data_IF_352081634730
#
_entry.id   IF_352081634730
#
_cell.length_a   1.000
_cell.length_b   1.000
_cell.length_c   1.000
_cell.angle_alpha   90.00
_cell.angle_beta   90.00
_cell.angle_gamma   90.00
#
_symmetry.space_group_name_H-M   'P 1'
#
loop_
_entity.id
_entity.type
_entity.pdbx_description
1 polymer ?
#
# COMPACT_ATOMS: atom_id res chain seq x y z
N UNK A 1 12.68 -32.46 39.14
CA UNK A 1 11.91 -31.91 38.05
C UNK A 1 12.04 -31.55 37.19
N UNK A 2 11.61 -31.91 35.87
CA UNK A 2 11.58 -31.45 34.79
C UNK A 2 11.54 -29.90 34.10
N UNK A 3 12.38 -29.21 33.87
CA UNK A 3 12.59 -27.68 33.66
C UNK A 3 12.34 -27.69 31.97
N UNK A 4 11.35 -27.53 31.59
CA UNK A 4 10.46 -27.58 30.01
C UNK A 4 10.69 -26.23 29.81
N UNK A 5 11.49 -25.81 29.76
CA UNK A 5 11.23 -24.07 29.27
C UNK A 5 10.97 -23.97 27.81
N UNK A 6 9.73 -23.79 27.03
CA UNK A 6 9.41 -23.12 25.92
C UNK A 6 10.26 -21.67 25.66
N UNK A 7 11.01 -21.85 24.67
CA UNK A 7 11.86 -21.09 23.46
C UNK A 7 10.57 -20.15 23.52
N UNK A 8 10.07 -19.67 24.19
CA UNK A 8 9.87 -18.26 23.60
C UNK A 8 10.48 -17.64 22.34
N UNK A 9 10.26 -17.41 21.12
CA UNK A 9 9.94 -16.47 20.02
C UNK A 9 10.97 -15.26 20.54
N UNK A 10 12.40 -15.42 20.52
CA UNK A 10 12.94 -14.17 19.84
C UNK A 10 12.89 -12.57 20.08
N UNK A 11 12.59 -11.99 21.27
CA UNK A 11 12.30 -11.14 21.86
C UNK A 11 13.46 -10.69 22.15
N UNK A 12 14.07 -9.81 20.94
CA UNK A 12 15.62 -8.80 20.69
C UNK A 12 15.12 -7.93 21.90
N UNK A 13 15.66 -8.66 23.40
CA UNK A 13 15.56 -7.35 24.53
C UNK A 13 16.66 -6.60 24.13
N UNK A 14 16.54 -5.60 23.54
CA UNK A 14 17.13 -4.41 24.08
C UNK A 14 17.97 -3.82 24.92
N UNK A 15 19.43 -4.39 25.19
CA UNK A 15 19.33 -4.37 26.86
C UNK A 15 20.18 -2.75 26.85
N UNK A 16 20.23 -2.24 28.12
CA UNK A 16 20.26 -0.92 28.74
C UNK A 16 21.72 -0.82 28.22
N UNK A 17 21.32 0.53 27.43
CA UNK A 17 22.36 1.24 26.49
C UNK A 17 21.67 1.66 25.21
N UNK A 18 20.69 1.72 25.14
CA UNK A 18 19.94 2.52 23.82
C UNK A 18 19.84 3.91 24.48
N UNK A 19 20.40 4.57 23.37
CA UNK A 19 19.59 6.37 23.51
C UNK A 19 18.57 6.60 23.54
N UNK A 20 18.00 7.38 23.64
CA UNK A 20 16.62 8.25 23.45
C UNK A 20 16.57 8.06 21.89
N UNK A 21 17.56 8.65 21.32
CA UNK A 21 18.33 8.97 19.54
C UNK A 21 17.88 7.52 19.03
N UNK A 22 18.38 6.60 19.45
CA UNK A 22 18.39 5.20 19.01
C UNK A 22 16.92 4.97 18.75
N UNK A 23 16.32 4.81 20.10
CA UNK A 23 14.98 4.39 20.22
C UNK A 23 14.13 5.10 19.05
N UNK A 24 14.10 6.21 18.84
CA UNK A 24 13.13 7.16 17.87
C UNK A 24 13.44 6.84 16.08
N UNK A 25 14.94 6.28 16.36
CA UNK A 25 15.66 5.63 14.73
C UNK A 25 14.35 4.02 14.75
N UNK A 26 14.88 3.23 15.37
CA UNK A 26 13.92 2.09 15.15
C UNK A 26 12.47 2.29 15.42
N UNK A 27 11.54 3.20 15.72
CA UNK A 27 10.66 3.72 15.63
C UNK A 27 10.39 3.95 14.65
N UNK A 28 10.93 4.80 13.91
CA UNK A 28 10.67 5.28 12.36
C UNK A 28 10.98 4.29 11.47
N UNK A 29 11.72 3.08 12.41
CA UNK A 29 12.23 2.02 10.90
C UNK A 29 11.38 1.04 10.99
N UNK A 30 10.77 0.92 12.20
CA UNK A 30 9.05 0.19 12.14
C UNK A 30 7.94 1.03 11.53
N UNK A 31 7.45 2.63 11.55
CA UNK A 31 6.62 2.97 11.14
C UNK A 31 6.87 2.97 8.90
N UNK A 32 8.02 2.83 9.11
CA UNK A 32 9.12 2.71 7.64
C UNK A 32 8.37 1.58 7.49
N UNK A 33 8.86 0.41 7.83
CA UNK A 33 8.34 -1.21 7.00
C UNK A 33 7.08 -1.05 7.20
N UNK A 34 6.11 -0.51 7.95
CA UNK A 34 4.72 -1.03 8.52
C UNK A 34 4.12 -0.31 7.10
N UNK A 35 4.47 0.83 6.88
CA UNK A 35 3.99 2.06 5.49
C UNK A 35 4.44 1.21 4.42
N UNK A 36 5.07 0.63 4.13
CA UNK A 36 5.62 -0.27 3.18
C UNK A 36 5.04 -1.59 2.43
N UNK A 37 4.54 -2.29 4.15
CA UNK A 37 3.52 -3.74 3.96
C UNK A 37 2.16 -3.25 3.40
N UNK A 38 1.72 -1.72 4.09
CA UNK A 38 0.81 -1.17 3.63
C UNK A 38 0.17 -0.80 2.78
N UNK A 39 1.72 -0.03 1.93
CA UNK A 39 1.79 0.28 0.40
C UNK A 39 1.48 -0.84 -0.32
N UNK A 40 2.45 -1.83 -0.25
CA UNK A 40 2.60 -3.05 -0.75
C UNK A 40 1.01 -3.34 -1.34
N UNK A 41 0.83 -3.89 0.15
CA UNK A 41 -0.59 -4.18 -0.01
C UNK A 41 -1.83 -3.42 -0.82
N UNK A 42 -1.72 -2.36 -0.40
CA UNK A 42 -2.75 -1.15 -0.88
C UNK A 42 -2.30 -1.17 -2.80
N UNK A 43 -1.42 -1.29 -2.90
CA UNK A 43 -0.82 -1.57 -4.24
C UNK A 43 -1.35 -2.77 -5.19
N UNK A 44 -1.65 -3.80 -4.64
CA UNK A 44 -1.94 -5.28 -5.34
C UNK A 44 -3.25 -5.34 -5.30
N UNK A 45 -4.13 -4.24 -3.88
CA UNK A 45 -5.52 -4.70 -3.99
C UNK A 45 -6.14 -3.42 -5.09
N UNK A 46 -5.33 -2.23 -5.13
CA UNK A 46 -6.10 -1.36 -6.37
C UNK A 46 -5.93 -2.20 -7.42
N UNK A 47 -4.48 -2.93 -8.17
CA UNK A 47 -4.33 -3.91 -9.51
C UNK A 47 -5.97 -4.87 -9.60
N UNK A 48 -5.74 -5.31 -8.08
CA UNK A 48 -6.85 -6.73 -8.70
C UNK A 48 -8.21 -5.73 -9.06
N UNK A 49 -8.36 -4.48 -7.96
CA UNK A 49 -10.01 -3.91 -8.58
C UNK A 49 -9.61 -3.17 -9.76
N UNK A 50 -8.72 -2.71 -10.49
CA UNK A 50 -8.28 -2.06 -11.73
C UNK A 50 -8.96 -3.09 -12.72
N UNK A 51 -8.39 -4.71 -12.56
CA UNK A 51 -8.58 -5.97 -13.31
C UNK A 51 -10.12 -5.94 -13.29
N UNK A 52 -10.60 -6.17 -12.13
CA UNK A 52 -12.20 -6.00 -12.22
C UNK A 52 -13.09 -5.28 -12.84
N UNK A 53 -12.50 -4.04 -12.34
CA UNK A 53 -13.08 -3.12 -13.89
C UNK A 53 -12.93 -2.80 -14.96
N UNK A 54 -12.05 -3.25 -15.44
CA UNK A 54 -11.63 -3.42 -16.86
C UNK A 54 -12.49 -4.30 -17.48
N UNK A 55 -12.44 -5.62 -16.26
CA UNK A 55 -13.16 -6.59 -17.08
C UNK A 55 -14.65 -6.95 -16.78
N UNK A 56 -15.35 -5.75 -15.97
CA UNK A 56 -16.61 -5.90 -15.97
C UNK A 56 -16.83 -4.37 -17.28
N UNK A 57 -15.54 -3.55 -17.48
CA UNK A 57 -16.23 -2.82 -18.69
C UNK A 57 -16.00 -3.42 -20.36
N UNK A 58 -15.30 -4.41 -20.36
CA UNK A 58 -15.56 -5.55 -21.57
C UNK A 58 -16.80 -5.92 -21.48
N UNK A 59 -17.40 -6.75 -20.49
CA UNK A 59 -18.61 -7.09 -20.20
C UNK A 59 -19.58 -6.53 -20.79
N UNK A 60 -19.65 -5.13 -20.43
CA UNK A 60 -20.71 -4.36 -20.31
C UNK A 60 -20.46 -3.57 -21.82
N UNK A 61 -19.52 -3.51 -22.67
CA UNK A 61 -19.23 -3.63 -23.95
C UNK A 61 -20.00 -4.52 -25.53
N UNK A 62 -19.88 -5.91 -24.42
CA UNK A 62 -20.00 -7.46 -25.33
C UNK A 62 -21.87 -7.10 -24.87
N UNK A 63 -22.80 -6.87 -24.13
CA UNK A 63 -23.66 -6.60 -23.55
C UNK A 63 -24.41 -5.37 -23.66
N UNK A 64 -23.41 -4.53 -24.83
CA UNK A 64 -24.52 -3.41 -25.53
C UNK A 64 -26.03 -3.76 -25.88
N UNK A 65 -27.01 -2.60 -25.36
CA UNK A 65 -28.35 -2.58 -25.60
C UNK A 65 -29.50 -3.77 -24.57
N UNK A 66 -28.41 -4.00 -23.29
CA UNK A 66 -29.24 -4.37 -22.48
C UNK A 66 -28.94 -4.17 -21.11
N UNK A 67 -29.87 -4.37 -20.11
CA UNK A 67 -30.15 -4.19 -18.75
C UNK A 67 -28.86 -4.72 -17.86
N UNK A 68 -28.07 -5.38 -18.65
CA UNK A 68 -27.15 -6.48 -18.23
C UNK A 68 -26.01 -4.97 -18.45
N UNK A 69 -25.75 -4.51 -19.45
CA UNK A 69 -24.56 -3.52 -19.24
C UNK A 69 -24.62 -2.14 -18.30
N UNK A 70 -25.69 -1.96 -17.97
CA UNK A 70 -26.22 -0.77 -16.68
C UNK A 70 -25.76 -1.66 -15.48
N UNK A 71 -25.96 -3.23 -15.19
CA UNK A 71 -25.34 -3.41 -14.11
C UNK A 71 -23.94 -3.65 -14.19
N UNK A 72 -23.68 -4.15 -15.17
CA UNK A 72 -21.51 -4.09 -15.60
C UNK A 72 -21.15 -2.93 -15.24
N UNK A 73 -21.65 -1.79 -15.75
CA UNK A 73 -21.17 -0.69 -15.03
C UNK A 73 -21.29 -0.29 -14.15
N UNK A 74 -22.18 -0.51 -12.93
CA UNK A 74 -22.44 -0.30 -11.69
C UNK A 74 -21.23 -1.39 -10.93
N UNK A 75 -20.78 -2.17 -11.72
CA UNK A 75 -19.81 -3.29 -11.02
C UNK A 75 -18.69 -2.73 -11.27
N UNK A 76 -18.42 -2.09 -12.34
CA UNK A 76 -17.10 -1.19 -12.97
C UNK A 76 -17.29 -0.17 -12.09
N UNK A 77 -17.76 0.58 -11.42
CA UNK A 77 -17.61 1.78 -10.81
C UNK A 77 -17.44 1.46 -9.07
N UNK A 78 -18.01 -0.41 -8.77
CA UNK A 78 -17.71 -0.52 -7.23
C UNK A 78 -16.18 -0.88 -7.10
N UNK A 79 -15.90 -1.74 -7.95
CA UNK A 79 -14.15 -1.55 -8.40
C UNK A 79 -13.31 -0.87 -8.70
N UNK A 80 -13.76 0.63 -9.14
CA UNK A 80 -13.00 1.77 -9.43
C UNK A 80 -13.26 2.80 -7.58
N UNK A 81 -14.41 2.30 -7.28
CA UNK A 81 -14.14 3.27 -5.59
C UNK A 81 -13.02 1.96 -5.06
N UNK A 82 -13.06 0.70 -5.05
CA UNK A 82 -11.98 -0.09 -4.14
C UNK A 82 -10.76 -0.04 -4.81
N UNK A 83 -10.38 0.65 -5.83
CA UNK A 83 -9.08 0.56 -6.46
C UNK A 83 -8.89 2.12 -5.64
N UNK A 84 -9.89 3.14 -5.47
CA UNK A 84 -9.72 4.98 -5.08
C UNK A 84 -9.35 4.60 -3.31
N UNK A 85 -10.12 3.57 -2.58
CA UNK A 85 -9.78 3.66 -1.37
C UNK A 85 -8.25 2.54 -1.33
N UNK A 86 -8.09 1.94 -1.98
CA UNK A 86 -6.55 1.39 -1.95
C UNK A 86 -5.67 2.42 -2.17
N UNK A 87 -5.64 3.16 -3.25
CA UNK A 87 -5.26 4.24 -3.53
C UNK A 87 -5.05 5.44 -2.15
N UNK A 88 -5.67 5.58 -1.68
CA UNK A 88 -5.85 6.74 -0.54
C UNK A 88 -5.32 5.80 0.90
N UNK A 89 -4.93 4.74 1.12
CA UNK A 89 -3.98 3.85 1.94
C UNK A 89 -2.74 3.96 1.46
N UNK A 90 -2.89 3.51 -0.13
CA UNK A 90 -0.85 4.06 -0.17
C UNK A 90 -0.45 5.37 -0.18
N UNK A 91 -1.35 6.59 -0.90
CA UNK A 91 -0.96 7.58 0.04
C UNK A 91 -0.97 8.01 1.33
N UNK A 92 -1.43 7.68 2.18
CA UNK A 92 -1.04 7.33 3.55
C UNK A 92 0.03 7.08 3.97
N UNK A 93 0.28 5.52 3.59
CA UNK A 93 1.46 4.90 3.90
C UNK A 93 2.99 5.49 3.28
N UNK A 94 3.05 6.55 2.03
CA UNK A 94 3.51 7.86 1.55
C UNK A 94 4.06 8.81 2.74
N UNK A 95 2.65 9.46 2.91
CA UNK A 95 3.05 10.41 4.10
C UNK A 95 3.75 9.81 5.58
N UNK A 96 3.24 8.57 5.92
CA UNK A 96 4.13 7.77 7.01
C UNK A 96 4.92 7.39 6.91
N UNK A 97 5.61 6.93 5.62
CA UNK A 97 7.47 7.04 4.88
C UNK A 97 8.26 8.16 5.20
N UNK A 98 7.50 9.10 4.69
CA UNK A 98 7.86 10.70 5.01
C UNK A 98 8.34 11.08 5.57
N UNK A 99 7.25 11.12 6.53
CA UNK A 99 7.28 11.43 7.88
C UNK A 99 8.69 10.71 8.81
N UNK A 100 8.53 9.59 8.62
CA UNK A 100 9.38 8.70 9.34
C UNK A 100 11.59 8.79 8.67
N UNK A 101 10.94 9.78 7.64
CA UNK A 101 12.29 10.22 6.94
C UNK A 101 12.98 11.09 7.44
N UNK A 102 11.84 12.10 7.67
CA UNK A 102 12.25 13.51 8.51
C UNK A 102 12.96 13.44 9.93
N UNK A 103 12.32 12.51 10.64
CA UNK A 103 13.25 11.91 12.21
C UNK A 103 14.87 11.80 12.05
N UNK A 104 14.79 11.05 10.71
CA UNK A 104 16.52 10.52 10.88
C UNK A 104 17.15 11.35 10.28
N UNK A 105 17.26 12.72 10.80
CA UNK A 105 18.01 13.90 9.24
C UNK A 105 19.49 13.97 10.01
N UNK A 106 20.19 13.93 11.40
CA UNK A 106 21.31 14.06 12.00
C UNK A 106 22.29 12.75 11.78
N UNK A 107 23.23 13.18 10.79
CA UNK A 107 24.21 11.84 10.36
C UNK A 107 24.53 11.77 12.22
N UNK A 108 24.70 10.47 12.42
CA UNK A 108 25.32 9.30 13.07
C UNK A 108 26.46 8.17 12.90
N UNK A 109 27.50 7.86 13.33
CA UNK A 109 28.23 7.35 12.47
C UNK A 109 28.12 5.78 12.49
N UNK A 110 27.46 5.14 13.10
CA UNK A 110 27.50 3.56 13.65
C UNK A 110 26.30 3.12 14.00
N UNK A 111 25.77 2.14 13.85
CA UNK A 111 24.71 1.32 13.98
C UNK A 111 23.79 2.03 13.09
N UNK A 112 23.03 3.08 13.45
CA UNK A 112 21.87 3.50 13.39
C UNK A 112 21.97 3.92 11.32
N UNK A 113 22.74 3.78 11.13
CA UNK A 113 23.29 3.66 9.68
C UNK A 113 22.90 2.32 8.82
N UNK A 114 22.53 1.53 9.58
CA UNK A 114 21.44 0.34 8.71
C UNK A 114 19.77 0.99 8.84
N UNK A 115 19.19 0.68 9.90
CA UNK A 115 18.15 1.19 10.42
C UNK A 115 17.45 2.78 9.12
N UNK A 116 18.24 3.64 8.89
CA UNK A 116 18.32 4.76 8.50
C UNK A 116 18.24 4.54 6.76
N UNK A 117 19.08 3.31 7.01
CA UNK A 117 19.06 2.39 5.19
C UNK A 117 18.01 2.23 4.63
N UNK A 118 17.77 1.10 5.50
CA UNK A 118 16.36 0.63 5.16
C UNK A 118 15.12 1.15 5.67
N UNK A 119 15.14 2.31 6.14
CA UNK A 119 13.87 3.22 6.20
C UNK A 119 14.45 4.07 4.97
N UNK A 120 15.13 4.68 4.64
CA UNK A 120 15.08 4.67 2.67
C UNK A 120 14.74 3.91 1.94
N UNK A 121 15.36 2.57 2.25
CA UNK A 121 14.62 1.29 1.43
C UNK A 121 13.38 1.45 1.25
N UNK A 122 12.62 1.14 2.52
CA UNK A 122 11.49 1.22 1.89
C UNK A 122 10.23 2.13 2.00
N UNK A 123 10.74 3.60 2.39
CA UNK A 123 10.08 4.87 1.70
C UNK A 123 10.23 4.76 0.28
N UNK A 124 11.59 4.48 -0.48
CA UNK A 124 11.37 3.69 -1.71
C UNK A 124 10.75 3.17 -2.12
N UNK A 125 10.17 1.87 -1.77
CA UNK A 125 9.19 0.68 -1.79
C UNK A 125 7.88 1.75 -1.81
N UNK A 126 7.46 2.50 -0.83
CA UNK A 126 6.47 2.68 -0.78
C UNK A 126 5.95 4.05 -1.58
N UNK A 127 6.98 4.22 -2.42
CA UNK A 127 6.92 5.03 -3.37
C UNK A 127 6.31 4.43 -4.69
N UNK A 128 7.20 3.31 -4.32
CA UNK A 128 7.10 2.80 -5.93
C UNK A 128 5.49 1.86 -6.27
N UNK A 129 4.74 1.56 -5.00
CA UNK A 129 3.65 1.24 -4.70
C UNK A 129 2.98 2.17 -4.65
N UNK A 130 2.93 3.17 -4.12
CA UNK A 130 2.03 4.46 -4.29
C UNK A 130 1.49 4.88 -5.85
N UNK A 131 3.04 4.65 -6.73
CA UNK A 131 2.74 4.94 -7.96
C UNK A 131 2.34 3.94 -9.12
N UNK A 132 1.86 2.84 -8.43
CA UNK A 132 1.73 1.39 -8.65
C UNK A 132 0.28 1.50 -8.80
N UNK A 133 -0.61 1.82 -7.51
CA UNK A 133 -1.76 1.71 -7.06
C UNK A 133 -2.47 3.08 -7.60
N UNK A 134 -1.65 4.61 -7.94
CA UNK A 134 -2.05 5.29 -8.67
C UNK A 134 -2.15 5.07 -9.72
N UNK A 135 -1.46 4.49 -11.13
CA UNK A 135 -1.66 3.94 -12.16
C UNK A 135 -2.97 2.86 -12.54
N UNK A 136 -3.14 1.93 -11.61
CA UNK A 136 -4.04 1.32 -11.22
C UNK A 136 -5.74 2.08 -10.92
N UNK A 137 -5.54 3.04 -10.49
CA UNK A 137 -6.73 3.58 -10.09
C UNK A 137 -7.22 4.27 -11.20
N UNK A 138 -6.48 5.03 -12.21
CA UNK A 138 -6.47 5.38 -13.26
C UNK A 138 -7.35 5.10 -14.05
N UNK A 139 -6.44 3.66 -14.64
CA UNK A 139 -6.76 2.53 -15.39
C UNK A 139 -8.39 2.01 -14.70
N UNK A 140 -8.87 2.10 -13.91
CA UNK A 140 -10.23 1.51 -12.84
C UNK A 140 -10.95 2.75 -13.17
N UNK A 141 -10.84 3.73 -13.27
CA UNK A 141 -11.62 5.08 -13.87
C UNK A 141 -11.41 4.86 -15.12
N UNK A 142 -10.67 5.08 -16.03
CA UNK A 142 -10.95 4.65 -17.68
C UNK A 142 -11.56 3.31 -17.91
N UNK A 143 -11.67 2.48 -17.21
CA UNK A 143 -12.73 1.15 -17.72
C UNK A 143 -14.41 1.87 -17.18
N UNK A 144 -14.31 2.28 -16.19
CA UNK A 144 -15.37 2.83 -15.73
C UNK A 144 -16.27 3.98 -16.56
N UNK A 145 -15.15 4.54 -16.97
CA UNK A 145 -16.11 5.78 -18.48
C UNK A 145 -16.48 4.84 -19.58
N UNK A 146 -15.40 3.72 -19.95
CA UNK A 146 -15.79 3.05 -21.29
C UNK A 146 -17.32 2.61 -21.23
N UNK A 147 -17.21 1.51 -19.70
CA UNK A 147 -18.53 1.07 -19.43
C UNK A 147 -19.93 1.83 -19.06
N UNK A 148 -19.28 2.77 -18.87
CA UNK A 148 -20.43 4.38 -18.49
C UNK A 148 -21.06 4.65 -19.97
N UNK A 149 -19.90 4.44 -21.37
CA UNK A 149 -20.49 5.26 -22.50
C UNK A 149 -21.09 4.21 -23.33
N UNK A 150 -20.50 2.58 -22.96
CA UNK A 150 -21.06 1.52 -23.18
C UNK A 150 -22.61 1.24 -22.79
N UNK A 151 -22.57 1.82 -21.54
CA UNK A 151 -24.71 1.46 -21.19
C UNK A 151 -25.46 2.74 -21.42
N UNK A 152 -24.68 3.86 -21.73
CA UNK A 152 -25.64 5.07 -22.33
C UNK A 152 -26.29 4.96 -23.71
N UNK A 153 -27.77 3.90 -23.56
CA UNK A 153 -28.19 3.90 -24.92
C UNK A 153 -29.97 4.39 -24.21
#
# INVERSE_FOLDING_TARGET
>A
ENVNTPIVANSMEFGEGFSADDQKDIEAYKKAKQASQDAEQAAKDAEQAAKDAEQASQDAEKLKESDESYTKAKEACTAASKAKKAFETASNAKKAAESALKTNADEKPSRINLFSRKTKEYAEQVEKDYERAKNAYQKANQAVLKAKEASSY
#
